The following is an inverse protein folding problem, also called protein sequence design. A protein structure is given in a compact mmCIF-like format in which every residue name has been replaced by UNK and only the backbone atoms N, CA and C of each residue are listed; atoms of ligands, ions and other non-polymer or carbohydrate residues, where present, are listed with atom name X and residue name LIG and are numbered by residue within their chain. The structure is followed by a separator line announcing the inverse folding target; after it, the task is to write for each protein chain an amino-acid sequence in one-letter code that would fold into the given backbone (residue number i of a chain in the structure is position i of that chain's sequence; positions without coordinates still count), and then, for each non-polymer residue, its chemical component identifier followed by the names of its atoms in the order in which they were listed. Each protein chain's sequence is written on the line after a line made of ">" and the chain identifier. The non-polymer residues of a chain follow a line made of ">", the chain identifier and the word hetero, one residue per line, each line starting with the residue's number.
data_IF_362530564645
#
_entry.id   IF_362530564645
#
_cell.length_a   1.000
_cell.length_b   1.000
_cell.length_c   1.000
_cell.angle_alpha   90.00
_cell.angle_beta   90.00
_cell.angle_gamma   90.00
#
_symmetry.space_group_name_H-M   'P 1'
#
loop_
_entity.id
_entity.type
_entity.pdbx_description
1 polymer ?
#
# COMPACT_ATOMS: atom_id res chain seq x y z
N UNK A 1 32.67 70.30 -19.34
CA UNK A 1 32.22 69.17 -20.56
C UNK A 1 32.96 68.21 -19.61
N UNK A 2 32.23 66.90 -19.20
CA UNK A 2 32.83 65.64 -19.28
C UNK A 2 31.91 64.59 -18.98
N UNK A 3 30.79 64.30 -19.38
CA UNK A 3 29.77 63.13 -19.21
C UNK A 3 30.40 61.96 -18.63
N UNK A 4 30.55 61.78 -16.81
CA UNK A 4 31.15 60.46 -17.15
C UNK A 4 29.62 59.45 -16.86
N UNK A 5 29.34 58.23 -17.36
CA UNK A 5 28.30 58.18 -17.59
C UNK A 5 28.20 56.71 -16.51
N UNK A 6 27.60 57.05 -15.80
CA UNK A 6 26.85 56.03 -14.85
C UNK A 6 26.37 54.60 -15.05
N UNK A 7 27.32 54.19 -15.00
CA UNK A 7 27.14 52.13 -15.28
C UNK A 7 26.67 51.69 -14.35
N UNK A 8 25.43 52.02 -14.20
CA UNK A 8 24.76 50.70 -12.83
C UNK A 8 24.29 49.30 -13.35
N UNK A 9 25.02 48.90 -13.02
CA UNK A 9 24.53 47.03 -13.45
C UNK A 9 22.96 46.93 -13.14
N UNK A 10 22.06 46.80 -13.84
CA UNK A 10 21.17 46.15 -13.91
C UNK A 10 21.19 44.69 -13.07
N UNK A 11 20.97 44.29 -12.13
CA UNK A 11 21.14 43.26 -11.57
C UNK A 11 19.92 42.73 -10.25
N UNK A 12 19.05 43.62 -10.85
CA UNK A 12 17.89 42.68 -9.84
C UNK A 12 16.61 42.78 -10.51
N UNK A 13 16.64 42.11 -11.76
CA UNK A 13 15.68 41.11 -12.54
C UNK A 13 16.01 39.74 -13.20
N UNK A 14 16.89 39.30 -12.06
CA UNK A 14 16.89 37.72 -12.30
C UNK A 14 16.11 36.46 -11.00
N UNK A 15 15.42 36.96 -10.08
CA UNK A 15 14.84 36.20 -9.14
C UNK A 15 13.34 36.25 -9.43
N UNK A 16 12.58 36.33 -10.06
CA UNK A 16 11.00 36.16 -10.42
C UNK A 16 10.84 34.92 -11.55
N UNK A 17 11.54 34.81 -12.01
CA UNK A 17 10.83 33.26 -12.94
C UNK A 17 11.85 31.60 -12.35
N UNK A 18 12.02 31.75 -11.63
CA UNK A 18 11.97 29.83 -11.19
C UNK A 18 11.14 29.54 -9.70
N UNK A 19 10.16 30.45 -9.32
CA UNK A 19 8.99 29.84 -9.15
C UNK A 19 7.86 29.15 -10.29
N UNK A 20 8.17 28.19 -11.10
CA UNK A 20 7.15 28.13 -11.66
C UNK A 20 7.20 26.86 -10.88
N UNK A 21 5.96 27.31 -9.95
CA UNK A 21 5.22 26.26 -9.48
C UNK A 21 4.99 24.63 -9.83
N UNK A 22 6.41 24.01 -8.84
CA UNK A 22 5.97 22.65 -8.95
C UNK A 22 4.72 22.61 -8.15
N UNK A 23 3.42 22.27 -8.99
CA UNK A 23 2.18 21.77 -8.59
C UNK A 23 2.25 20.47 -8.57
N UNK A 24 3.40 19.52 -8.32
CA UNK A 24 2.90 18.38 -8.40
C UNK A 24 1.72 18.06 -6.84
N UNK A 25 0.64 18.20 -7.75
CA UNK A 25 -0.79 17.85 -7.21
C UNK A 25 -0.59 16.89 -6.38
N UNK A 26 -0.87 16.39 -5.13
CA UNK A 26 -1.15 15.12 -4.31
C UNK A 26 -1.49 14.44 -5.11
N UNK A 27 -0.64 13.32 -6.35
CA UNK A 27 -1.71 12.08 -6.53
C UNK A 27 -2.19 11.13 -5.31
N UNK A 28 -3.44 11.91 -4.86
CA UNK A 28 -4.28 11.21 -3.87
C UNK A 28 -4.34 9.39 -4.81
N UNK A 29 -3.07 8.49 -4.79
CA UNK A 29 -3.77 7.05 -5.23
C UNK A 29 -4.72 6.77 -4.08
N UNK A 30 -5.58 6.69 -4.45
CA UNK A 30 -6.81 6.04 -3.67
C UNK A 30 -5.72 4.87 -3.77
N UNK A 31 -5.31 4.16 -2.27
CA UNK A 31 -4.94 2.76 -2.41
C UNK A 31 -6.17 1.98 -2.36
N UNK A 32 -5.89 1.44 -3.83
CA UNK A 32 -7.58 0.71 -4.67
C UNK A 32 -7.27 -0.65 -3.52
N UNK A 33 -8.24 -0.49 -2.54
CA UNK A 33 -8.19 -1.63 -1.74
C UNK A 33 -8.72 -2.66 -2.15
N UNK A 34 -7.82 -3.51 -2.37
CA UNK A 34 -8.06 -4.99 -2.75
C UNK A 34 -8.92 -5.63 -2.24
N UNK A 35 -10.20 -5.90 -2.12
CA UNK A 35 -10.78 -6.58 -1.91
C UNK A 35 -10.79 -8.61 -1.98
N UNK A 36 -9.33 -8.55 -2.27
CA UNK A 36 -9.04 -9.98 -2.62
C UNK A 36 -8.69 -11.10 -1.42
N UNK A 37 -8.89 -11.73 -1.13
CA UNK A 37 -8.57 -12.96 0.02
C UNK A 37 -6.99 -13.13 -0.36
N UNK A 38 -5.99 -13.12 0.73
CA UNK A 38 -4.73 -13.82 0.56
C UNK A 38 -4.25 -15.02 -0.39
N UNK A 39 -5.16 -15.96 -0.40
CA UNK A 39 -5.16 -17.21 -0.63
C UNK A 39 -5.40 -17.11 -2.23
N UNK A 40 -6.00 -16.10 -3.23
CA UNK A 40 -6.21 -15.74 -4.36
C UNK A 40 -4.74 -15.16 -4.24
N UNK A 41 -3.73 -14.17 -4.00
CA UNK A 41 -3.05 -13.39 -4.04
C UNK A 41 -1.47 -14.77 -4.69
N UNK A 42 -1.88 -15.51 -3.43
CA UNK A 42 -0.70 -16.47 -3.18
C UNK A 42 -1.02 -17.78 -4.34
N UNK A 43 -2.22 -17.71 -5.02
CA UNK A 43 -2.37 -18.42 -6.19
C UNK A 43 -1.46 -17.62 -7.85
N UNK A 44 -0.62 -17.26 -7.62
CA UNK A 44 0.16 -16.18 -8.51
C UNK A 44 1.34 -16.10 -7.87
N UNK A 45 1.99 -15.94 -6.76
CA UNK A 45 3.28 -15.52 -6.50
C UNK A 45 3.31 -16.97 -5.81
N UNK A 46 4.67 -17.26 -6.80
CA UNK A 46 5.36 -18.77 -6.04
C UNK A 46 6.64 -18.36 -5.68
N UNK A 47 7.20 -16.96 -4.49
CA UNK A 47 8.09 -16.87 -4.14
C UNK A 47 8.31 -16.51 -2.52
N UNK A 48 9.18 -16.17 -2.02
CA UNK A 48 9.07 -15.98 -0.53
C UNK A 48 8.49 -14.63 -0.22
N UNK A 49 7.41 -15.10 1.20
CA UNK A 49 6.45 -13.65 1.11
C UNK A 49 6.96 -12.65 2.43
N UNK A 50 6.77 -11.71 2.40
CA UNK A 50 6.32 -11.09 3.72
C UNK A 50 5.42 -10.77 3.83
N UNK A 51 4.49 -11.18 4.71
CA UNK A 51 3.76 -10.52 5.60
C UNK A 51 3.72 -9.44 6.65
N UNK A 52 2.62 -8.38 6.55
CA UNK A 52 2.35 -7.43 7.81
C UNK A 52 1.16 -7.44 8.02
N UNK A 53 0.92 -7.67 9.51
CA UNK A 53 -0.21 -7.58 10.15
C UNK A 53 -0.07 -7.00 11.41
N UNK A 54 -0.92 -5.83 11.42
CA UNK A 54 -0.92 -4.56 12.59
C UNK A 54 0.91 -4.50 13.08
N UNK A 55 1.31 -4.22 12.38
CA UNK A 55 2.58 -3.29 12.35
C UNK A 55 3.81 -4.22 12.50
N UNK A 56 3.19 -5.75 12.75
CA UNK A 56 4.04 -7.22 12.48
C UNK A 56 4.97 -7.83 11.54
N UNK A 57 5.61 -7.23 10.92
CA UNK A 57 6.04 -8.39 9.46
C UNK A 57 6.69 -9.82 10.13
N UNK A 58 6.26 -11.01 9.31
CA UNK A 58 6.31 -11.77 9.39
C UNK A 58 7.02 -12.73 7.93
N UNK A 59 7.66 -13.57 8.12
CA UNK A 59 8.29 -13.95 6.82
C UNK A 59 8.01 -14.90 6.62
N UNK A 60 8.17 -15.46 5.32
CA UNK A 60 7.81 -17.21 5.15
C UNK A 60 8.74 -17.46 4.14
N UNK A 61 9.11 -18.40 3.90
CA UNK A 61 9.76 -18.84 2.91
C UNK A 61 9.05 -19.73 1.34
N UNK A 62 8.05 -20.12 2.24
CA UNK A 62 7.28 -20.50 0.90
C UNK A 62 5.72 -20.49 1.60
N UNK A 63 4.51 -20.78 0.19
CA UNK A 63 2.87 -20.32 0.25
C UNK A 63 3.01 -21.39 1.48
N UNK A 64 3.40 -22.72 1.54
CA UNK A 64 3.07 -24.10 2.71
C UNK A 64 3.75 -23.61 4.17
N UNK A 65 4.08 -22.88 4.24
CA UNK A 65 4.59 -22.10 5.52
C UNK A 65 3.87 -21.33 6.12
N UNK A 66 2.44 -21.04 5.69
CA UNK A 66 1.40 -19.96 5.62
C UNK A 66 0.47 -20.56 6.73
N UNK A 67 -0.23 -20.32 7.98
CA UNK A 67 -0.93 -20.85 8.65
C UNK A 67 -2.20 -20.42 7.88
N UNK A 68 -3.01 -22.05 7.51
CA UNK A 68 -4.49 -21.34 7.02
C UNK A 68 -5.28 -20.60 7.41
N UNK A 69 -5.21 -19.66 8.79
CA UNK A 69 -6.28 -18.85 8.95
C UNK A 69 -5.65 -17.15 8.46
N UNK A 70 -4.35 -17.18 7.87
CA UNK A 70 -3.87 -16.10 7.38
C UNK A 70 -4.66 -16.29 5.77
N UNK A 71 -4.90 -17.43 5.30
CA UNK A 71 -5.09 -17.34 3.92
C UNK A 71 -6.66 -16.67 3.73
N UNK A 72 -7.82 -16.53 4.68
CA UNK A 72 -8.39 -15.57 4.91
C UNK A 72 -8.69 -14.49 4.93
N UNK A 73 -7.30 -14.29 5.12
CA UNK A 73 -7.29 -12.12 5.05
C UNK A 73 -7.44 -11.45 4.04
N UNK A 74 -7.50 -10.14 4.32
CA UNK A 74 -7.96 -9.64 3.19
C UNK A 74 -6.68 -8.70 2.98
N UNK A 75 -6.30 -8.40 2.05
CA UNK A 75 -5.14 -8.07 1.19
C UNK A 75 -5.44 -6.63 1.03
N UNK A 76 -4.84 -5.80 2.03
CA UNK A 76 -5.16 -4.11 1.95
C UNK A 76 -4.34 -3.43 0.76
N UNK A 77 -3.36 -4.19 1.00
CA UNK A 77 -2.21 -3.39 -0.21
C UNK A 77 -1.07 -4.04 -0.48
N UNK A 78 0.11 -4.05 -1.57
CA UNK A 78 1.18 -4.88 -1.92
C UNK A 78 2.15 -3.62 -1.73
N UNK A 79 3.59 -3.54 -1.47
CA UNK A 79 4.70 -2.62 -1.46
C UNK A 79 5.52 -3.73 -2.17
N UNK A 80 6.69 -2.90 -2.40
CA UNK A 80 7.91 -3.57 -2.35
C UNK A 80 8.71 -3.26 -1.23
N UNK A 81 9.54 -4.22 -0.65
CA UNK A 81 10.41 -3.84 0.35
C UNK A 81 11.49 -4.71 0.33
N UNK A 82 12.91 -3.82 -0.02
CA UNK A 82 13.95 -4.65 -0.32
C UNK A 82 13.74 -5.70 -1.37
N UNK A 83 13.28 -5.21 -2.47
CA UNK A 83 13.56 -5.79 -3.15
C UNK A 83 12.62 -7.59 -3.94
N UNK A 84 11.92 -7.43 -2.27
CA UNK A 84 10.57 -8.36 -2.23
C UNK A 84 9.32 -8.18 -1.58
N UNK A 85 8.53 -8.79 -2.36
CA UNK A 85 6.95 -8.42 -2.08
C UNK A 85 6.31 -8.26 -0.27
N UNK A 86 5.98 -7.24 0.03
CA UNK A 86 5.76 -7.29 1.37
C UNK A 86 3.52 -6.57 1.04
N UNK A 87 3.33 -7.74 1.48
CA UNK A 87 1.78 -7.99 1.92
C UNK A 87 1.11 -7.35 2.78
N UNK A 88 0.15 -6.37 2.67
CA UNK A 88 -0.45 -6.30 4.00
C UNK A 88 -1.14 -6.66 3.95
N UNK A 89 -2.39 -6.90 5.45
CA UNK A 89 -3.00 -8.04 5.71
C UNK A 89 -3.53 -6.49 6.36
N UNK A 90 -5.44 -6.61 6.09
CA UNK A 90 -6.31 -6.17 7.03
C UNK A 90 -6.67 -7.11 8.05
N UNK A 91 -8.20 -6.71 8.49
CA UNK A 91 -8.69 -7.71 9.76
C UNK A 91 -9.23 -9.00 8.78
N UNK A 92 -9.30 -9.76 9.92
CA UNK A 92 -10.06 -11.24 9.04
C UNK A 92 -11.14 -10.99 8.84
N UNK A 93 -11.94 -11.46 7.21
CA UNK A 93 -13.31 -11.28 7.41
C UNK A 93 -13.76 -12.27 8.26
N UNK A 94 -14.54 -12.06 8.97
CA UNK A 94 -15.77 -12.73 10.19
C UNK A 94 -16.72 -13.34 8.99
N UNK A 95 -16.39 -14.75 9.01
CA UNK A 95 -16.96 -15.71 8.48
C UNK A 95 -18.13 -15.81 9.38
N UNK A 96 -19.84 -15.60 9.06
CA UNK A 96 -20.46 -16.08 10.20
C UNK A 96 -20.81 -16.99 9.90
N UNK A 97 -20.88 -18.03 11.35
CA UNK A 97 -21.38 -19.49 11.82
C UNK A 97 -22.57 -19.95 11.11
N UNK A 98 -22.75 -20.89 11.04
CA UNK A 98 -24.08 -21.07 10.43
C UNK A 98 -25.17 -20.86 11.73
N UNK A 99 -24.43 -21.12 12.66
CA UNK A 99 -25.75 -20.87 13.92
C UNK A 99 -26.10 -19.05 14.35
N UNK A 100 -24.97 -18.03 13.79
CA UNK A 100 -25.29 -17.23 13.67
C UNK A 100 -25.97 -16.37 12.49
N UNK A 101 -25.99 -17.51 11.84
CA UNK A 101 -27.27 -17.70 10.21
C UNK A 101 -28.49 -17.75 10.61
N UNK A 102 -28.75 -18.30 12.05
CA UNK A 102 -29.82 -19.10 12.69
C UNK A 102 -30.17 -20.32 11.91
N UNK A 103 -28.87 -20.95 10.90
CA UNK A 103 -29.49 -22.48 11.14
C UNK A 103 -29.10 -23.39 12.03
N UNK A 104 -30.33 -24.00 12.63
CA UNK A 104 -29.85 -25.14 14.09
C UNK A 104 -29.94 -26.38 13.01
N UNK A 105 -29.33 -27.26 13.29
CA UNK A 105 -28.90 -28.55 12.78
C UNK A 105 -29.97 -29.46 14.25
N UNK A 106 -30.71 -29.79 13.46
CA UNK A 106 -31.64 -30.81 14.33
C UNK A 106 -31.26 -32.06 14.13
N UNK A 107 -29.95 -32.56 15.48
CA UNK A 107 -29.69 -34.37 14.85
C UNK A 107 -30.85 -34.96 15.13
N UNK A 108 -31.59 -35.43 14.74
CA UNK A 108 -32.53 -36.98 14.80
C UNK A 108 -31.77 -37.86 15.53
N UNK A 109 -32.10 -38.39 16.72
CA UNK A 109 -31.80 -39.41 17.28
C UNK A 109 -32.02 -40.56 16.53
#
# INVERSE_FOLDING_TARGET
>A
MKRRVFSLPFTVFTIALLYHQSEVKPNTMKSEVLDMKLRELLAVIDSSITLEIADVKEKYDSKSALPQERMNYIVKSIKADNNSPLIILGEPKKVATLEELGYSFETGM
#
